data_IF_521840639484
#
_entry.id   IF_521840639484
#
_cell.length_a   1.000
_cell.length_b   1.000
_cell.length_c   1.000
_cell.angle_alpha   90.00
_cell.angle_beta   90.00
_cell.angle_gamma   90.00
#
_symmetry.space_group_name_H-M   'P 1'
#
loop_
_entity.id
_entity.type
_entity.pdbx_description
1 polymer ?
#
# COMPACT_ATOMS: atom_id res chain seq x y z
N UNK A 1 -8.40 2.27 8.09
CA UNK A 1 -9.08 1.42 8.96
C UNK A 1 -9.94 0.36 8.37
N UNK A 2 -10.78 1.06 7.54
CA UNK A 2 -11.80 0.36 6.89
C UNK A 2 -11.47 -1.39 6.09
N UNK A 3 -10.45 -1.18 5.17
CA UNK A 3 -10.04 -2.80 4.82
C UNK A 3 -9.33 -3.97 5.96
N UNK A 4 -9.17 -3.20 7.19
CA UNK A 4 -8.62 -4.28 7.91
C UNK A 4 -10.09 -4.41 8.93
N UNK A 5 -10.87 -3.62 8.97
CA UNK A 5 -12.23 -4.47 9.76
C UNK A 5 -13.03 -5.16 8.59
N UNK A 6 -12.54 -5.72 7.92
CA UNK A 6 -13.28 -6.41 6.98
C UNK A 6 -12.49 -7.64 6.66
N UNK A 7 -11.31 -7.56 7.06
CA UNK A 7 -10.38 -8.63 6.82
C UNK A 7 -10.10 -9.43 8.50
N UNK A 8 -11.01 -10.63 8.63
CA UNK A 8 -10.63 -11.28 9.88
C UNK A 8 -9.04 -11.99 9.98
N UNK A 9 -9.11 -11.67 11.17
CA UNK A 9 -7.34 -11.93 11.71
C UNK A 9 -6.55 -11.45 11.61
N UNK A 10 -6.36 -10.44 11.55
CA UNK A 10 -5.42 -8.97 11.38
C UNK A 10 -6.27 -7.43 12.00
N UNK A 11 -5.11 -7.12 12.84
CA UNK A 11 -5.25 -6.09 13.81
C UNK A 11 -4.14 -4.90 13.08
N UNK A 12 -5.00 -3.89 12.52
CA UNK A 12 -4.09 -2.64 12.25
C UNK A 12 -3.35 -1.95 13.58
N UNK A 13 -2.27 -1.17 13.25
CA UNK A 13 -1.48 -0.95 14.75
C UNK A 13 -1.55 0.82 14.04
N UNK A 14 -0.88 1.02 13.12
CA UNK A 14 -0.75 2.00 12.30
C UNK A 14 -0.30 2.72 11.07
N UNK A 15 -1.02 3.47 10.56
CA UNK A 15 -0.76 3.94 8.60
C UNK A 15 -0.13 5.71 9.14
N UNK A 16 1.28 5.34 8.49
CA UNK A 16 1.75 6.79 8.77
C UNK A 16 2.07 6.84 7.21
N UNK A 17 2.48 8.73 6.98
CA UNK A 17 3.17 9.57 5.87
C UNK A 17 4.59 9.18 6.40
N UNK A 18 5.19 8.01 5.66
CA UNK A 18 6.76 8.06 6.54
C UNK A 18 7.45 9.03 6.42
N UNK A 19 7.80 9.12 4.63
CA UNK A 19 8.92 10.35 4.35
C UNK A 19 8.58 10.30 3.21
N UNK A 20 8.90 11.31 2.12
CA UNK A 20 9.23 11.56 0.66
C UNK A 20 9.83 10.24 0.24
N UNK A 21 9.73 9.86 -1.11
CA UNK A 21 10.59 9.29 -2.08
C UNK A 21 11.15 10.16 -2.86
N UNK A 22 11.87 9.36 -4.09
CA UNK A 22 11.88 10.25 -5.13
C UNK A 22 10.88 10.94 -5.98
N UNK A 23 9.92 9.74 -6.12
CA UNK A 23 8.94 10.15 -7.44
C UNK A 23 7.64 10.18 -6.43
N UNK A 24 7.51 9.94 -4.96
CA UNK A 24 6.33 9.28 -4.54
C UNK A 24 6.19 10.21 -2.99
N UNK A 25 4.79 9.57 -2.63
CA UNK A 25 4.49 9.67 -0.94
C UNK A 25 4.90 8.21 -0.77
N UNK A 26 5.44 8.07 0.58
CA UNK A 26 6.14 6.56 1.34
C UNK A 26 4.75 6.96 2.62
N UNK A 27 3.92 5.80 2.70
CA UNK A 27 3.36 5.48 3.83
C UNK A 27 3.63 4.06 4.07
N UNK A 28 3.81 3.84 5.73
CA UNK A 28 4.09 2.63 6.21
C UNK A 28 2.65 2.38 6.81
N UNK A 29 2.48 0.95 6.64
CA UNK A 29 1.34 0.10 7.07
C UNK A 29 1.62 -0.65 7.80
N UNK A 30 1.28 -0.71 9.36
CA UNK A 30 1.53 -1.94 10.16
C UNK A 30 0.32 -2.48 11.01
N UNK A 31 0.60 -3.88 10.61
CA UNK A 31 0.08 -4.65 11.58
C UNK A 31 -0.07 -6.23 11.98
N UNK A 32 -0.88 -6.34 12.63
CA UNK A 32 -0.68 -8.21 13.23
C UNK A 32 -1.30 -9.06 12.76
N UNK A 33 -0.80 -10.07 12.53
CA UNK A 33 -1.37 -11.28 12.19
C UNK A 33 -2.00 -12.41 13.26
N UNK A 34 -3.16 -13.05 13.36
CA UNK A 34 -3.64 -13.86 14.22
C UNK A 34 -3.08 -15.39 14.08
N UNK A 35 -1.92 -15.98 14.83
CA UNK A 35 -1.38 -17.29 14.73
C UNK A 35 0.01 -17.19 13.83
N UNK A 36 0.81 -18.35 13.67
CA UNK A 36 2.51 -18.27 13.21
C UNK A 36 2.14 -19.25 11.86
N UNK A 37 1.17 -19.05 11.05
CA UNK A 37 0.69 -19.32 9.97
C UNK A 37 0.93 -18.78 8.83
N UNK A 38 2.26 -19.32 7.85
CA UNK A 38 2.78 -18.49 7.34
C UNK A 38 1.89 -18.32 6.09
N UNK A 39 0.84 -19.27 5.54
CA UNK A 39 -0.08 -19.67 4.49
C UNK A 39 -1.27 -18.27 4.68
N UNK A 40 -1.58 -18.40 6.06
CA UNK A 40 -2.59 -17.11 6.20
C UNK A 40 -2.28 -15.91 6.18
N UNK A 41 -0.71 -15.67 6.67
CA UNK A 41 -0.09 -14.52 6.47
C UNK A 41 0.00 -14.02 5.00
N UNK A 42 0.44 -14.79 4.26
CA UNK A 42 0.52 -14.19 2.66
C UNK A 42 -0.96 -13.94 2.64
N UNK A 43 -2.20 -14.56 2.63
CA UNK A 43 -3.21 -14.90 2.00
C UNK A 43 -4.13 -13.12 2.87
N UNK A 44 -3.61 -13.16 3.77
CA UNK A 44 -4.38 -11.64 4.56
C UNK A 44 -3.54 -10.73 4.04
N UNK A 45 -2.16 -10.93 3.28
CA UNK A 45 -1.74 -9.52 2.99
C UNK A 45 -1.75 -9.36 1.84
N UNK A 46 -2.02 -10.39 0.83
CA UNK A 46 -2.77 -10.21 -0.49
C UNK A 46 -3.73 -9.95 -0.55
N UNK A 47 -4.82 -10.22 0.28
CA UNK A 47 -6.06 -9.13 0.52
C UNK A 47 -5.91 -8.00 0.83
N UNK A 48 -5.35 -7.59 1.92
CA UNK A 48 -4.82 -6.32 2.18
C UNK A 48 -4.45 -5.68 0.95
N UNK A 49 -3.59 -5.82 0.29
CA UNK A 49 -2.97 -5.33 -0.71
C UNK A 49 -4.07 -4.86 -1.72
N UNK A 50 -4.84 -5.88 -2.15
CA UNK A 50 -5.57 -6.01 -2.95
C UNK A 50 -7.10 -5.11 -3.14
N UNK A 51 -7.20 -5.10 -1.79
CA UNK A 51 -8.14 -3.91 -1.25
C UNK A 51 -7.57 -2.40 -0.96
N UNK A 52 -6.38 -2.26 -1.05
CA UNK A 52 -5.81 -0.69 -1.00
C UNK A 52 -5.45 -0.46 -2.72
N UNK A 53 -5.55 -1.53 -3.72
CA UNK A 53 -5.46 -1.06 -5.34
C UNK A 53 -6.83 -0.62 -5.70
N UNK A 54 -8.02 -1.71 -5.13
CA UNK A 54 -9.50 -1.37 -5.68
C UNK A 54 -9.74 -0.02 -5.30
N UNK A 55 -9.55 0.12 -3.68
CA UNK A 55 -9.95 1.28 -3.14
C UNK A 55 -9.08 2.59 -3.71
N UNK A 56 -7.81 2.67 -4.11
CA UNK A 56 -7.20 3.94 -4.84
C UNK A 56 -7.79 3.38 -6.23
N UNK A 57 -8.44 3.05 -6.86
CA UNK A 57 -8.59 2.66 -8.26
C UNK A 57 -10.14 3.71 -8.12
N UNK A 58 -10.90 3.24 -6.73
CA UNK A 58 -12.45 3.79 -7.20
C UNK A 58 -12.11 5.30 -6.72
N UNK A 59 -11.24 5.80 -5.96
CA UNK A 59 -11.09 7.04 -5.68
C UNK A 59 -10.08 7.69 -7.06
N UNK A 60 -9.50 7.33 -8.02
CA UNK A 60 -8.57 7.21 -8.79
C UNK A 60 -7.54 8.45 -8.64
N UNK A 61 -6.79 7.39 -7.32
CA UNK A 61 -5.52 7.52 -6.55
C UNK A 61 -4.62 6.80 -7.26
N UNK A 62 -3.65 7.26 -8.30
CA UNK A 62 -2.67 6.92 -9.43
C UNK A 62 -1.88 6.40 -8.08
N UNK A 63 -0.97 5.14 -8.89
CA UNK A 63 0.43 5.04 -7.75
C UNK A 63 1.23 5.37 -8.28
N UNK A 64 2.65 5.84 -7.89
CA UNK A 64 3.65 6.29 -8.28
C UNK A 64 4.28 5.40 -8.96
N UNK A 65 4.74 5.89 -10.52
CA UNK A 65 5.78 5.13 -11.25
C UNK A 65 7.16 6.15 -10.79
N UNK A 66 8.50 5.63 -11.61
CA UNK A 66 9.60 6.24 -11.38
C UNK A 66 9.40 7.18 -12.67
N UNK A 67 8.62 8.23 -12.63
CA UNK A 67 9.20 8.92 -13.90
C UNK A 67 10.44 10.01 -13.97
N UNK A 68 10.70 9.98 -15.57
CA UNK A 68 11.97 11.35 -15.95
C UNK A 68 11.39 12.20 -16.35
N UNK A 69 11.91 13.34 -16.59
CA UNK A 69 11.54 14.69 -17.05
C UNK A 69 12.95 14.55 -17.78
N UNK A 70 12.88 14.06 -19.22
CA UNK A 70 13.57 14.45 -19.97
C UNK A 70 14.02 15.79 -21.04
N UNK A 71 15.08 16.62 -20.35
CA UNK A 71 15.44 17.78 -21.43
C UNK A 71 15.75 17.51 -22.50
N UNK A 72 15.05 17.68 -23.53
CA UNK A 72 15.50 17.65 -25.42
C UNK A 72 16.24 19.12 -25.77
N UNK A 73 17.45 18.87 -25.61
CA UNK A 73 18.27 20.14 -26.02
C UNK A 73 18.12 19.65 -28.08
N UNK A 74 17.77 20.49 -28.38
CA UNK A 74 17.94 20.63 -29.59
C UNK A 74 19.55 21.49 -30.38
N UNK A 75 20.63 20.77 -30.80
CA UNK A 75 21.76 21.46 -31.33
C UNK A 75 21.13 22.08 -32.80
#
# INVERSE_FOLDING_TARGET
AEIFREIGGATLDRVHFFSYGDFSLIFEIVYYIDGNDYARYMDIQQKVNLRIYEEFGKRRIEFAYPTRTLYLNKA
#
